data_IF_825742067244
#
_entry.id   IF_825742067244
#
_cell.length_a   1.000
_cell.length_b   1.000
_cell.length_c   1.000
_cell.angle_alpha   90.00
_cell.angle_beta   90.00
_cell.angle_gamma   90.00
#
_symmetry.space_group_name_H-M   'P 1'
#
loop_
_entity.id
_entity.type
_entity.pdbx_description
1 polymer ?
#
# COMPACT_ATOMS: atom_id res chain seq x y z
N UNK A 1 28.47 -27.45 -56.50
CA UNK A 1 29.57 -27.21 -56.08
C UNK A 1 29.44 -25.98 -55.40
N UNK A 2 29.82 -26.28 -54.24
CA UNK A 2 29.55 -24.83 -53.40
C UNK A 2 29.96 -23.15 -53.47
N UNK A 3 29.76 -22.19 -52.76
CA UNK A 3 31.10 -21.39 -52.25
C UNK A 3 30.56 -20.74 -51.47
N UNK A 4 31.39 -21.01 -50.59
CA UNK A 4 31.46 -20.58 -48.86
C UNK A 4 31.88 -19.32 -49.27
N UNK A 5 30.75 -18.20 -48.98
CA UNK A 5 31.07 -16.42 -48.45
C UNK A 5 31.78 -16.80 -47.05
N UNK A 6 32.71 -16.31 -47.28
CA UNK A 6 33.80 -15.77 -45.57
C UNK A 6 33.49 -14.08 -45.65
N UNK A 7 32.77 -13.95 -44.07
CA UNK A 7 32.26 -12.74 -43.68
C UNK A 7 33.89 -12.22 -43.33
N UNK A 8 34.23 -11.10 -43.43
CA UNK A 8 35.44 -10.78 -42.44
C UNK A 8 34.88 -9.15 -41.69
N UNK A 9 35.03 -9.69 -40.50
CA UNK A 9 34.46 -9.05 -39.45
C UNK A 9 36.02 -7.83 -39.36
N UNK A 10 35.61 -6.75 -39.88
CA UNK A 10 36.50 -5.46 -39.74
C UNK A 10 36.32 -4.51 -37.84
N UNK A 11 37.64 -5.15 -37.16
CA UNK A 11 37.47 -4.49 -35.90
C UNK A 11 38.05 -3.06 -35.98
N UNK A 12 37.28 -2.03 -35.74
CA UNK A 12 37.35 -0.62 -35.68
C UNK A 12 37.89 -0.36 -34.24
N UNK A 13 39.18 -0.51 -33.84
CA UNK A 13 39.72 -0.32 -32.32
C UNK A 13 39.34 1.38 -32.66
N UNK A 14 38.11 1.61 -31.93
CA UNK A 14 38.08 3.12 -31.67
C UNK A 14 38.51 2.97 -30.08
N UNK A 15 40.11 3.87 -29.61
CA UNK A 15 40.62 4.22 -28.56
C UNK A 15 39.71 5.54 -28.50
N UNK A 16 38.72 5.74 -28.17
CA UNK A 16 37.60 6.60 -27.25
C UNK A 16 38.04 6.59 -26.05
N UNK A 17 38.26 7.55 -25.11
CA UNK A 17 38.28 8.27 -24.15
C UNK A 17 36.78 8.38 -23.61
N UNK A 18 36.38 7.24 -23.12
CA UNK A 18 34.84 7.15 -22.46
C UNK A 18 35.02 7.86 -21.10
N UNK A 19 34.82 8.97 -21.12
CA UNK A 19 34.64 9.66 -19.53
C UNK A 19 33.51 9.20 -19.31
N UNK A 20 33.16 8.48 -18.35
CA UNK A 20 32.30 7.71 -17.34
C UNK A 20 31.72 8.84 -16.88
N UNK A 21 30.60 9.45 -17.06
CA UNK A 21 29.87 10.20 -16.74
C UNK A 21 28.93 9.39 -15.54
N UNK A 22 29.53 8.87 -14.50
CA UNK A 22 28.56 8.65 -13.38
C UNK A 22 27.16 9.57 -13.32
N UNK A 23 26.32 9.32 -13.94
CA UNK A 23 25.05 10.02 -13.49
C UNK A 23 24.64 9.21 -12.30
N UNK A 24 24.95 9.14 -10.77
CA UNK A 24 24.83 9.68 -9.93
C UNK A 24 23.14 9.30 -9.91
N UNK A 25 22.60 8.64 -9.95
CA UNK A 25 21.04 8.50 -9.03
C UNK A 25 20.73 9.57 -7.81
N UNK A 26 20.60 10.97 -8.04
CA UNK A 26 20.09 11.47 -6.67
C UNK A 26 19.32 10.91 -6.45
N UNK A 27 19.60 10.11 -5.06
CA UNK A 27 18.67 9.34 -3.88
C UNK A 27 18.09 10.93 -3.81
N UNK A 28 17.16 11.53 -4.43
CA UNK A 28 15.78 12.53 -3.74
C UNK A 28 15.91 12.26 -2.19
N UNK A 29 16.64 13.04 -1.34
CA UNK A 29 16.85 13.13 -0.21
C UNK A 29 15.14 13.61 0.12
N UNK A 30 14.59 13.09 1.15
CA UNK A 30 13.30 13.53 1.49
C UNK A 30 13.29 15.32 2.38
N UNK A 31 12.71 16.35 1.52
CA UNK A 31 13.03 17.35 1.37
C UNK A 31 13.05 17.93 2.88
N UNK A 32 14.14 17.91 3.52
CA UNK A 32 14.11 18.48 4.92
C UNK A 32 12.95 19.21 4.77
N UNK A 33 11.88 19.17 6.29
CA UNK A 33 10.70 19.83 6.64
C UNK A 33 11.68 21.02 6.90
N UNK A 34 10.83 22.32 6.63
CA UNK A 34 11.36 23.83 6.72
C UNK A 34 11.68 24.00 8.03
N UNK A 35 12.02 25.06 8.86
CA UNK A 35 11.59 25.54 10.05
C UNK A 35 10.53 26.29 10.08
N UNK A 36 10.42 26.97 9.37
CA UNK A 36 8.75 27.39 9.18
C UNK A 36 7.40 26.23 9.21
N UNK A 37 7.54 25.06 8.41
CA UNK A 37 6.69 24.06 8.15
C UNK A 37 6.57 23.51 9.67
N UNK A 38 7.58 23.13 10.25
CA UNK A 38 8.13 22.18 11.39
C UNK A 38 7.18 23.30 12.58
N UNK A 39 7.51 24.71 12.75
CA UNK A 39 6.68 25.30 13.51
C UNK A 39 5.46 25.63 13.50
N UNK A 40 4.74 25.52 12.36
CA UNK A 40 3.47 25.90 12.01
C UNK A 40 2.89 23.78 12.61
N UNK A 41 3.43 23.05 12.58
CA UNK A 41 2.73 21.89 12.25
C UNK A 41 3.03 21.20 13.86
N UNK A 42 4.12 21.81 14.88
CA UNK A 42 4.79 21.43 15.86
C UNK A 42 3.91 20.68 16.99
N UNK A 43 3.11 21.56 17.27
CA UNK A 43 2.34 21.41 17.89
C UNK A 43 1.13 20.23 18.31
N UNK A 44 0.82 19.44 16.98
CA UNK A 44 0.31 18.70 16.94
C UNK A 44 0.48 17.40 17.31
N UNK A 45 2.30 17.51 17.08
CA UNK A 45 2.61 16.57 17.67
C UNK A 45 3.22 16.25 19.54
N UNK A 46 2.51 16.95 19.88
CA UNK A 46 2.57 16.82 21.19
C UNK A 46 1.24 16.51 22.00
N UNK A 47 1.23 16.04 22.80
CA UNK A 47 -0.10 15.88 23.10
C UNK A 47 0.03 17.72 24.25
N UNK A 48 -1.49 17.67 24.64
CA UNK A 48 -1.99 19.20 25.48
C UNK A 48 -0.90 19.07 26.48
N UNK A 49 -0.88 19.97 27.18
CA UNK A 49 -0.46 19.92 28.67
C UNK A 49 -0.79 19.60 29.79
N UNK A 50 -2.40 19.76 29.79
CA UNK A 50 -2.99 18.81 30.76
C UNK A 50 -3.12 17.09 31.07
N UNK A 51 -2.34 16.48 29.47
CA UNK A 51 -2.60 14.85 28.75
C UNK A 51 -1.17 14.25 28.63
N UNK A 52 0.53 15.51 29.30
CA UNK A 52 1.31 14.97 29.26
C UNK A 52 1.80 14.34 30.38
N UNK A 53 2.41 13.01 30.06
CA UNK A 53 3.02 11.96 30.97
C UNK A 53 1.83 11.68 31.28
N UNK A 54 0.24 11.84 31.16
CA UNK A 54 -0.94 10.67 31.53
C UNK A 54 -1.23 9.82 30.61
N UNK A 55 -0.41 8.71 30.56
CA UNK A 55 -0.61 7.20 29.67
C UNK A 55 -1.76 6.42 30.18
N UNK A 56 -2.31 7.05 31.31
CA UNK A 56 -3.61 5.65 32.16
C UNK A 56 -2.02 4.62 32.54
N UNK A 57 -3.00 3.53 32.68
CA UNK A 57 -2.70 2.34 33.28
C UNK A 57 -1.82 1.26 32.30
N UNK A 58 -2.17 1.82 30.76
CA UNK A 58 -1.51 1.29 30.11
C UNK A 58 -0.06 0.79 30.02
N UNK A 59 0.53 -0.47 30.01
CA UNK A 59 2.16 -1.22 29.70
C UNK A 59 2.41 -0.15 28.16
N UNK A 60 3.88 0.48 28.76
CA UNK A 60 4.54 1.23 27.31
C UNK A 60 4.68 -0.53 26.42
N UNK A 61 4.39 -0.18 25.08
CA UNK A 61 5.05 -1.52 24.87
C UNK A 61 6.90 -1.51 24.28
N UNK A 62 7.29 -0.76 25.25
CA UNK A 62 8.78 -0.51 25.44
C UNK A 62 9.33 -1.30 26.48
N UNK A 63 8.27 -2.04 27.23
CA UNK A 63 8.48 -2.83 28.12
C UNK A 63 8.47 -3.88 28.33
N UNK A 64 9.27 -4.99 28.02
CA UNK A 64 8.62 -6.44 27.57
C UNK A 64 8.83 -7.14 28.64
N UNK A 65 7.86 -8.48 28.83
CA UNK A 65 7.15 -9.20 30.34
C UNK A 65 8.09 -9.09 31.04
N UNK A 66 9.69 -9.51 30.80
CA UNK A 66 10.22 -9.69 31.96
C UNK A 66 10.60 -7.92 33.24
N UNK A 67 9.84 -6.94 32.05
CA UNK A 67 10.00 -5.37 32.82
C UNK A 67 11.48 -4.72 32.99
N UNK A 68 12.24 -5.36 31.82
CA UNK A 68 13.46 -4.51 31.49
C UNK A 68 12.95 -3.46 30.35
N UNK A 69 13.67 -2.02 30.39
CA UNK A 69 13.05 -1.42 29.33
C UNK A 69 14.32 -1.15 28.24
N UNK A 70 13.28 -1.24 26.88
CA UNK A 70 14.01 -2.01 25.36
C UNK A 70 15.03 -0.30 25.23
N UNK A 71 16.06 -0.45 24.90
CA UNK A 71 17.12 0.63 25.08
C UNK A 71 17.71 0.29 23.49
N UNK A 72 17.66 -0.06 22.67
CA UNK A 72 18.50 -0.65 21.41
C UNK A 72 17.28 -1.06 20.13
N UNK A 73 17.57 -0.70 18.82
CA UNK A 73 16.74 -0.90 17.51
C UNK A 73 16.71 -2.46 17.85
N UNK A 74 17.92 -3.22 18.16
CA UNK A 74 17.91 -4.67 18.35
C UNK A 74 16.71 -5.06 18.96
N UNK A 75 16.88 -4.80 20.26
CA UNK A 75 15.45 -5.33 21.48
C UNK A 75 14.42 -4.90 20.87
N UNK A 76 14.11 -3.60 20.08
CA UNK A 76 12.93 -3.33 20.12
C UNK A 76 12.57 -4.48 18.56
N UNK A 77 13.38 -5.04 18.07
CA UNK A 77 12.36 -5.77 16.75
C UNK A 77 12.00 -7.57 17.26
N UNK A 78 13.24 -7.47 18.43
CA UNK A 78 12.30 -9.03 19.52
C UNK A 78 11.01 -8.40 19.70
N UNK A 79 11.17 -7.45 20.66
CA UNK A 79 9.94 -6.77 21.20
C UNK A 79 8.47 -6.46 20.02
N UNK A 80 9.16 -6.54 19.29
CA UNK A 80 7.88 -6.25 18.31
C UNK A 80 7.16 -7.21 17.47
N UNK A 81 8.38 -8.80 17.65
CA UNK A 81 8.09 -9.91 16.67
C UNK A 81 6.85 -10.52 18.21
N UNK A 82 7.55 -10.07 19.48
CA UNK A 82 6.89 -10.56 20.50
C UNK A 82 5.04 -10.61 20.74
N UNK A 83 5.29 -8.87 20.49
CA UNK A 83 3.98 -8.56 19.97
C UNK A 83 2.89 -9.02 19.09
N UNK A 84 3.72 -9.30 17.86
CA UNK A 84 3.06 -9.60 16.88
C UNK A 84 2.58 -11.06 17.31
N UNK A 85 3.38 -11.63 17.32
CA UNK A 85 2.68 -13.39 17.52
C UNK A 85 1.69 -13.26 18.72
N UNK A 86 1.46 -12.77 19.51
CA UNK A 86 0.54 -12.58 20.64
C UNK A 86 -0.73 -11.97 19.73
N UNK A 87 -0.49 -10.82 18.90
CA UNK A 87 -1.83 -10.47 18.38
C UNK A 87 -2.14 -11.49 17.27
N UNK A 88 -1.28 -11.95 16.59
CA UNK A 88 -1.77 -13.06 15.18
C UNK A 88 -2.05 -14.44 16.49
N UNK A 89 -1.85 -14.60 17.79
CA UNK A 89 -2.99 -15.80 18.49
C UNK A 89 -3.98 -15.51 18.59
N UNK A 90 -4.26 -13.98 19.11
CA UNK A 90 -5.37 -13.74 19.27
C UNK A 90 -6.63 -13.52 17.99
N UNK A 91 -5.95 -12.64 16.80
CA UNK A 91 -6.65 -12.15 15.53
C UNK A 91 -6.41 -13.76 14.29
N UNK A 92 -6.19 -14.52 14.87
CA UNK A 92 -5.80 -15.87 13.58
C UNK A 92 -4.56 -14.84 12.93
N UNK A 93 -3.91 -16.52 11.90
CA UNK A 93 -3.11 -16.53 11.23
C UNK A 93 -2.98 -15.98 9.84
N UNK A 94 -2.59 -15.24 9.01
CA UNK A 94 -2.71 -14.99 7.56
C UNK A 94 -2.63 -16.03 6.87
N UNK A 95 -3.46 -16.57 6.01
CA UNK A 95 -2.76 -16.87 4.61
C UNK A 95 -1.58 -16.67 3.98
N UNK A 96 -0.66 -16.90 3.08
CA UNK A 96 0.03 -16.52 2.77
C UNK A 96 -0.42 -15.18 1.80
N UNK A 97 0.12 -13.87 1.66
CA UNK A 97 -0.19 -12.93 1.22
C UNK A 97 -0.01 -13.58 -1.09
N UNK A 98 -1.14 -12.93 -1.53
CA UNK A 98 -1.74 -13.48 -3.07
C UNK A 98 -0.38 -12.59 -3.84
N UNK A 99 1.30 -12.91 -3.42
CA UNK A 99 2.10 -12.17 -4.31
C UNK A 99 2.46 -11.97 -6.13
N UNK A 100 1.92 -13.15 -6.46
CA UNK A 100 1.37 -12.66 -8.24
C UNK A 100 0.51 -12.68 -8.31
N UNK A 101 -0.38 -11.38 -7.90
CA UNK A 101 -1.40 -11.02 -7.76
C UNK A 101 -1.54 -10.61 -9.50
N UNK A 102 -3.00 -10.71 -9.89
CA UNK A 102 -3.45 -10.90 -11.54
C UNK A 102 -4.80 -10.13 -11.26
N UNK A 103 -4.95 -8.46 -12.05
CA UNK A 103 -5.86 -7.97 -12.24
C UNK A 103 -6.65 -7.91 -13.35
N UNK A 104 -7.94 -7.56 -13.68
CA UNK A 104 -8.71 -7.82 -14.67
C UNK A 104 -9.05 -6.10 -14.53
N UNK A 105 -9.20 -5.30 -15.95
CA UNK A 105 -9.76 -4.46 -15.93
C UNK A 105 -11.17 -4.91 -16.58
N UNK A 106 -12.52 -4.76 -16.17
CA UNK A 106 -13.41 -4.88 -16.63
C UNK A 106 -14.39 -3.16 -16.90
N UNK A 107 -13.77 -2.37 -16.73
CA UNK A 107 -14.50 -0.87 -17.32
C UNK A 107 -13.16 0.74 -17.01
N UNK A 108 -13.34 0.79 -18.16
CA UNK A 108 -12.43 2.10 -17.88
C UNK A 108 -13.00 3.48 -18.32
N UNK A 109 -13.85 4.67 -17.42
CA UNK A 109 -13.62 6.08 -17.58
C UNK A 109 -12.59 6.81 -17.56
N UNK A 110 -12.66 7.73 -18.65
CA UNK A 110 -11.84 8.94 -18.55
C UNK A 110 -12.37 10.09 -17.80
N UNK A 111 -11.89 10.85 -16.53
CA UNK A 111 -12.13 11.95 -15.72
C UNK A 111 -11.59 12.88 -15.94
N UNK A 112 -11.87 13.78 -15.61
CA UNK A 112 -11.20 15.40 -15.57
C UNK A 112 -9.76 15.01 -15.75
N UNK A 113 -8.34 14.93 -15.00
CA UNK A 113 -7.27 14.92 -14.94
C UNK A 113 -6.41 13.03 -15.15
N UNK A 114 -7.84 11.85 -14.57
CA UNK A 114 -7.16 11.13 -14.71
C UNK A 114 -8.39 9.97 -15.13
N UNK A 115 -7.87 8.67 -15.23
CA UNK A 115 -8.62 7.57 -15.37
C UNK A 115 -8.80 6.55 -14.42
N UNK A 116 -10.09 6.65 -14.18
CA UNK A 116 -10.80 5.39 -13.28
C UNK A 116 -10.96 3.92 -13.80
N UNK A 117 -10.44 2.96 -13.35
CA UNK A 117 -10.74 1.50 -13.57
C UNK A 117 -11.26 1.16 -12.68
N UNK A 118 -12.54 0.02 -13.35
CA UNK A 118 -13.12 -1.14 -12.63
C UNK A 118 -12.22 -2.38 -12.62
N UNK A 119 -11.96 -2.62 -11.84
CA UNK A 119 -11.23 -4.11 -11.71
C UNK A 119 -11.41 -4.96 -11.02
N UNK A 120 -10.79 -6.28 -10.66
CA UNK A 120 -11.30 -7.11 -10.49
C UNK A 120 -10.20 -8.34 -10.16
N UNK A 121 -10.25 -8.72 -8.81
CA UNK A 121 -8.84 -9.06 -8.17
C UNK A 121 -9.44 -10.47 -7.49
N UNK A 122 -8.25 -11.26 -7.06
CA UNK A 122 -8.29 -12.10 -5.69
C UNK A 122 -7.64 -11.24 -4.68
N UNK A 123 -9.08 -10.60 -3.71
CA UNK A 123 -8.79 -10.78 -2.28
C UNK A 123 -8.35 -11.57 -1.23
N UNK A 124 -8.75 -12.74 -1.21
CA UNK A 124 -8.72 -13.50 -0.80
C UNK A 124 -7.95 -14.83 -1.72
N UNK A 125 -7.83 -16.03 -1.10
CA UNK A 125 -7.32 -17.34 -2.60
C UNK A 125 -8.52 -18.26 -3.12
N UNK A 126 -9.38 -17.58 -2.49
CA UNK A 126 -10.48 -18.30 -3.01
C UNK A 126 -11.53 -17.36 -3.46
N UNK A 127 -11.88 -15.88 -3.52
CA UNK A 127 -12.46 -15.26 -3.17
C UNK A 127 -11.92 -13.46 -4.07
N UNK A 128 -12.44 -13.34 -5.51
CA UNK A 128 -12.36 -12.28 -6.11
C UNK A 128 -13.37 -11.42 -5.56
N UNK A 129 -13.00 -9.81 -5.76
CA UNK A 129 -13.53 -9.04 -5.78
C UNK A 129 -13.66 -7.99 -6.53
N UNK A 130 -14.63 -6.66 -6.34
CA UNK A 130 -14.08 -5.58 -7.87
C UNK A 130 -13.36 -4.37 -6.54
N UNK A 131 -13.12 -3.18 -7.21
CA UNK A 131 -12.67 -2.35 -7.34
C UNK A 131 -12.39 -1.02 -8.14
N UNK A 132 -12.26 -0.20 -7.26
CA UNK A 132 -11.77 0.99 -8.48
C UNK A 132 -10.83 1.66 -8.39
N UNK A 133 -9.65 1.21 -9.43
CA UNK A 133 -8.13 1.48 -9.56
C UNK A 133 -8.65 3.40 -10.12
N UNK A 134 -8.19 4.03 -9.92
CA UNK A 134 -7.27 5.75 -10.46
C UNK A 134 -6.43 6.21 -10.59
N UNK A 135 -5.79 6.11 -11.91
CA UNK A 135 -4.48 6.46 -12.38
C UNK A 135 -4.43 8.11 -12.47
N UNK A 136 -3.57 8.99 -12.18
CA UNK A 136 -3.53 10.44 -12.33
C UNK A 136 -3.03 10.14 -14.07
N UNK A 137 -3.65 10.93 -14.83
CA UNK A 137 -3.02 11.36 -16.13
C UNK A 137 -1.42 12.25 -16.21
N UNK A 138 -1.03 12.57 -15.29
CA UNK A 138 0.37 12.72 -15.32
C UNK A 138 1.55 11.25 -15.69
N UNK A 139 2.58 11.73 -16.61
CA UNK A 139 3.49 10.94 -16.48
C UNK A 139 4.69 10.68 -15.37
N UNK A 140 5.51 9.65 -15.18
CA UNK A 140 5.99 9.34 -13.93
C UNK A 140 5.87 8.51 -13.00
N UNK A 141 6.34 8.01 -11.89
CA UNK A 141 6.37 7.39 -11.01
C UNK A 141 5.07 8.24 -10.21
N UNK A 142 4.73 7.39 -9.23
CA UNK A 142 3.62 7.79 -8.82
C UNK A 142 3.47 7.23 -7.32
N UNK A 143 3.59 7.92 -5.97
CA UNK A 143 3.13 6.66 -4.48
C UNK A 143 1.70 6.25 -4.78
N UNK A 144 1.61 5.34 -4.20
CA UNK A 144 0.01 4.47 -4.35
C UNK A 144 -0.52 4.75 -2.86
N UNK A 145 -1.95 4.55 -2.83
CA UNK A 145 -2.97 4.63 -1.41
C UNK A 145 -3.65 3.31 -1.95
N UNK A 146 -4.13 2.69 -1.15
CA UNK A 146 -5.47 1.56 -0.63
C UNK A 146 -6.20 2.61 0.01
N UNK A 147 -7.40 3.34 -0.67
CA UNK A 147 -8.67 3.87 0.05
C UNK A 147 -9.50 2.39 0.56
N UNK A 148 -9.81 2.51 2.28
CA UNK A 148 -10.58 1.58 2.61
C UNK A 148 -11.74 2.48 3.30
N UNK A 149 -12.93 2.03 2.30
CA UNK A 149 -14.08 2.66 3.40
C UNK A 149 -15.08 1.54 2.61
N UNK A 150 -16.29 1.66 3.66
CA UNK A 150 -17.70 0.82 3.36
C UNK A 150 -18.10 0.91 1.63
N UNK A 151 -18.04 2.45 2.23
CA UNK A 151 -18.95 2.63 0.23
C UNK A 151 -17.71 2.80 -0.89
N UNK A 152 -17.09 2.12 -1.19
CA UNK A 152 -16.31 2.37 -2.02
C UNK A 152 -16.24 3.39 -3.37
N UNK A 153 -17.62 3.77 -3.71
CA UNK A 153 -17.96 4.66 -4.79
C UNK A 153 -18.31 6.00 -4.44
N UNK A 154 -18.31 6.16 -2.85
CA UNK A 154 -17.52 7.22 -2.10
C UNK A 154 -16.36 7.63 -1.87
N UNK A 155 -15.62 6.63 -1.92
CA UNK A 155 -14.10 7.08 -1.92
C UNK A 155 -13.66 7.75 -3.36
N UNK A 156 -14.47 6.87 -4.31
CA UNK A 156 -14.04 7.72 -5.75
C UNK A 156 -15.12 9.23 -6.14
N UNK A 157 -15.79 9.23 -5.40
CA UNK A 157 -16.62 10.68 -5.50
C UNK A 157 -17.54 10.41 -6.27
N UNK A 158 -17.90 8.80 -6.15
CA UNK A 158 -19.66 9.04 -7.03
C UNK A 158 -20.86 8.39 -6.07
N UNK A 159 -20.23 8.67 -4.50
CA UNK A 159 -21.26 8.03 -3.79
C UNK A 159 -22.00 9.41 -2.81
N UNK A 160 -22.04 10.73 -3.44
CA UNK A 160 -22.83 12.21 -3.14
C UNK A 160 -22.72 12.15 -1.52
N UNK A 161 -21.41 12.00 -0.98
CA UNK A 161 -21.20 12.29 0.04
C UNK A 161 -20.18 13.02 0.48
N UNK A 162 -20.54 14.36 0.86
CA UNK A 162 -19.05 15.49 1.19
C UNK A 162 -18.09 14.88 1.83
N UNK A 163 -16.79 15.13 1.36
CA UNK A 163 -15.88 15.13 2.47
C UNK A 163 -15.64 13.52 2.64
N UNK A 164 -15.67 12.44 2.11
CA UNK A 164 -15.44 11.19 2.55
C UNK A 164 -14.87 11.04 1.24
N UNK A 165 -14.48 11.83 -0.02
CA UNK A 165 -14.15 11.25 -1.55
C UNK A 165 -12.84 10.89 -1.38
N UNK A 166 -12.54 10.46 -0.41
CA UNK A 166 -10.79 10.68 -0.34
C UNK A 166 -9.90 9.53 -1.62
N UNK A 167 -10.12 8.37 -2.10
CA UNK A 167 -9.59 8.39 -3.23
C UNK A 167 -9.29 9.46 -4.04
N UNK A 168 -10.66 9.82 -4.53
CA UNK A 168 -10.54 10.96 -5.79
C UNK A 168 -9.61 12.07 -5.66
N UNK A 169 -10.03 12.48 -3.98
CA UNK A 169 -9.01 13.85 -4.00
C UNK A 169 -7.22 13.42 -3.54
N UNK A 170 -7.06 12.56 -3.23
CA UNK A 170 -5.50 11.72 -3.18
C UNK A 170 -5.21 11.69 -4.69
N UNK A 171 -5.87 11.04 -5.68
CA UNK A 171 -5.60 11.01 -7.04
C UNK A 171 -5.69 12.61 -7.50
N UNK A 172 -6.31 13.38 -7.08
CA UNK A 172 -6.25 14.89 -8.15
C UNK A 172 -4.69 15.66 -7.57
N UNK A 173 -4.64 15.05 -6.51
CA UNK A 173 -3.42 15.26 -5.76
C UNK A 173 -2.04 13.95 -6.07
N UNK A 174 -2.24 13.52 -7.29
CA UNK A 174 -1.16 12.88 -7.92
C UNK A 174 -0.93 11.42 -7.32
N UNK A 175 -1.89 10.77 -6.35
CA UNK A 175 -1.17 9.16 -5.77
C UNK A 175 -2.07 8.55 -7.13
N UNK A 176 -1.99 7.27 -7.28
CA UNK A 176 -2.62 6.27 -7.53
C UNK A 176 -3.29 5.59 -6.51
N UNK A 177 -4.59 5.50 -6.47
CA UNK A 177 -5.34 5.07 -5.71
C UNK A 177 -6.34 4.01 -5.79
N UNK A 178 -6.45 2.58 -5.09
CA UNK A 178 -7.65 1.27 -5.37
C UNK A 178 -7.90 1.61 -3.58
N UNK A 179 -9.72 1.88 -4.40
CA UNK A 179 -10.71 1.60 -3.72
C UNK A 179 -11.20 0.34 -3.63
N UNK A 180 -11.66 -0.42 -2.51
CA UNK A 180 -11.64 -1.79 -2.60
C UNK A 180 -13.36 -1.83 -2.24
N UNK A 181 -13.82 -3.13 -3.20
CA UNK A 181 -14.82 -3.90 -3.29
C UNK A 181 -16.00 -2.86 -4.17
N UNK A 182 -17.54 -2.90 -3.64
CA UNK A 182 -18.07 -2.02 -4.66
C UNK A 182 -19.44 -2.30 -3.56
N UNK A 183 -20.01 -0.84 -3.87
CA UNK A 183 -21.54 -1.23 -2.65
C UNK A 183 -22.12 -2.26 -2.65
N UNK A 184 -22.00 -2.96 -3.94
CA UNK A 184 -23.20 -4.13 -4.45
C UNK A 184 -22.57 -4.89 -3.37
N UNK A 185 -21.30 -5.24 -3.58
CA UNK A 185 -20.33 -5.94 -2.61
C UNK A 185 -20.55 -6.12 -1.36
N UNK A 186 -20.81 -4.71 -0.57
CA UNK A 186 -20.78 -4.23 0.24
C UNK A 186 -22.13 -4.68 1.46
N UNK A 187 -23.36 -4.22 0.18
CA UNK A 187 -25.09 -4.26 0.94
C UNK A 187 -24.94 -6.19 1.25
N UNK A 188 -24.19 -6.71 0.02
CA UNK A 188 -24.62 -8.41 -0.05
C UNK A 188 -24.52 -8.87 0.65
N UNK A 189 -23.10 -8.54 1.67
CA UNK A 189 -22.45 -8.90 2.10
C UNK A 189 -21.31 -10.16 1.79
N UNK A 190 -21.21 -10.39 0.35
CA UNK A 190 -20.29 -11.40 -0.24
C UNK A 190 -19.07 -11.58 -0.47
N UNK A 191 -19.05 -9.97 0.53
CA UNK A 191 -17.09 -10.07 0.68
C UNK A 191 -17.10 -11.37 1.95
N UNK A 192 -16.23 -12.05 2.05
CA UNK A 192 -15.69 -13.36 2.97
C UNK A 192 -15.23 -12.54 4.19
N UNK A 193 -15.98 -11.76 5.17
CA UNK A 193 -15.40 -11.46 6.75
C UNK A 193 -14.59 -12.81 7.22
N UNK A 194 -15.51 -13.81 7.45
CA UNK A 194 -15.03 -15.00 8.24
C UNK A 194 -14.48 -15.56 7.17
N UNK A 195 -13.24 -16.10 7.38
CA UNK A 195 -11.88 -16.85 6.63
C UNK A 195 -11.42 -18.41 6.83
N UNK A 196 -11.56 -19.18 6.73
CA UNK A 196 -11.90 -19.47 5.16
C UNK A 196 -13.55 -19.29 5.05
N UNK A 197 -14.44 -19.36 6.31
CA UNK A 197 -15.76 -19.77 5.90
C UNK A 197 -16.30 -19.42 7.40
N UNK A 198 -17.95 -18.51 7.71
CA UNK A 198 -18.66 -19.03 8.85
C UNK A 198 -18.26 -19.69 9.54
N UNK A 199 -18.32 -21.26 9.69
CA UNK A 199 -18.38 -22.38 10.51
C UNK A 199 -16.78 -22.62 10.74
N UNK A 200 -16.30 -22.62 10.19
CA UNK A 200 -14.86 -22.66 10.23
C UNK A 200 -13.74 -21.45 10.32
N UNK A 201 -13.81 -20.41 10.82
CA UNK A 201 -13.74 -18.77 10.59
C UNK A 201 -12.14 -19.25 11.62
N UNK A 202 -10.57 -19.27 11.00
CA UNK A 202 -9.76 -18.97 11.32
C UNK A 202 -8.81 -17.65 11.65
N UNK A 203 -9.82 -16.82 11.13
CA UNK A 203 -9.15 -15.58 11.29
C UNK A 203 -10.54 -14.72 12.16
N UNK A 204 -9.68 -13.48 12.47
CA UNK A 204 -11.24 -12.32 12.62
C UNK A 204 -11.36 -11.66 11.86
N UNK A 205 -12.86 -11.29 11.80
CA UNK A 205 -13.96 -9.97 10.67
C UNK A 205 -12.43 -9.35 10.25
N UNK A 206 -12.50 -8.55 10.98
CA UNK A 206 -11.07 -7.55 10.78
C UNK A 206 -10.21 -7.57 10.59
N UNK A 207 -9.29 -9.11 11.22
CA UNK A 207 -8.46 -9.52 10.45
C UNK A 207 -8.56 -9.65 8.94
N UNK A 208 -9.48 -10.45 8.88
CA UNK A 208 -9.78 -10.80 7.03
C UNK A 208 -9.96 -9.86 6.22
N UNK A 209 -10.41 -8.78 7.14
CA UNK A 209 -10.49 -6.92 6.20
C UNK A 209 -8.84 -6.90 5.46
N UNK A 210 -8.26 -6.71 6.53
CA UNK A 210 -6.56 -6.43 6.81
C UNK A 210 -6.25 -7.08 5.53
N UNK A 211 -6.51 -8.42 5.43
CA UNK A 211 -5.29 -9.51 4.70
C UNK A 211 -6.08 -9.28 3.54
N UNK A 212 -7.45 -9.10 3.14
CA UNK A 212 -7.63 -8.68 1.57
C UNK A 212 -7.16 -7.02 1.76
N UNK A 213 -7.04 -6.28 2.19
CA UNK A 213 -6.26 -5.12 1.84
C UNK A 213 -4.89 -5.45 1.30
N UNK A 214 -4.21 -5.99 2.04
CA UNK A 214 -3.01 -6.47 1.76
C UNK A 214 -2.69 -7.42 0.58
N UNK A 215 -3.71 -8.07 0.29
CA UNK A 215 -3.56 -8.27 -1.47
C UNK A 215 -3.70 -7.70 -2.35
N UNK A 216 -4.65 -6.68 -1.95
CA UNK A 216 -4.87 -5.65 -2.95
C UNK A 216 -3.36 -4.47 -2.82
N UNK A 217 -3.08 -4.48 -1.57
CA UNK A 217 -1.61 -4.05 -2.09
C UNK A 217 -0.95 -4.88 -3.52
N UNK A 218 -0.67 -5.83 -3.24
CA UNK A 218 0.05 -6.22 -4.67
C UNK A 218 -0.56 -6.04 -6.10
N UNK A 219 -1.55 -5.36 -5.72
CA UNK A 219 -2.28 -5.28 -7.20
C UNK A 219 -1.52 -3.95 -7.38
N UNK A 220 -1.86 -2.79 -6.76
CA UNK A 220 -0.88 -1.79 -6.88
C UNK A 220 0.70 -1.70 -7.43
N UNK A 221 1.48 -2.43 -6.29
CA UNK A 221 2.42 -3.18 -6.78
C UNK A 221 2.72 -3.04 -8.10
N UNK A 222 1.95 -3.35 -8.96
CA UNK A 222 1.99 -3.90 -10.60
C UNK A 222 1.73 -2.54 -11.79
N UNK A 223 1.25 -1.53 -10.66
CA UNK A 223 0.69 -0.20 -11.66
C UNK A 223 1.78 0.91 -11.50
N UNK A 224 2.74 1.10 -10.30
CA UNK A 224 3.38 1.89 -9.43
C UNK A 224 4.31 2.09 -10.37
#
# INVERSE_FOLDING_TARGET
MSAKQIFIYYIIICSGLCTTNCIGNKVNNPKKITTETWNNISAYFKPPAIYENKYGEYRSPLLPANGDSIKSASEWKKRRKEIKEEWMSLIGEWPPVITNQKFEIIDTLKREDFYQYRVRFYWTPNEQTEGYLLIPDKRGKKPAVISVFYEPETAIGSGGKPNRDFAYQLTKRGFITLSLGTTQTTKEKTYSIYYPDINNASIQPLSALAYAAANAWEVLAKVT
#
